data_IF_541634035590
#
_entry.id   IF_541634035590
#
_cell.length_a   1.000
_cell.length_b   1.000
_cell.length_c   1.000
_cell.angle_alpha   90.00
_cell.angle_beta   90.00
_cell.angle_gamma   90.00
#
_symmetry.space_group_name_H-M   'P 1'
#
loop_
_entity.id
_entity.type
_entity.pdbx_description
1 polymer ?
#
# COMPACT_ATOMS: atom_id res chain seq x y z
N UNK A 1 -3.27 16.34 34.51
CA UNK A 1 -2.44 16.11 34.93
C UNK A 1 -2.36 14.52 33.98
N UNK A 2 -1.25 14.52 33.57
CA UNK A 2 -1.23 13.48 32.23
C UNK A 2 -1.35 11.59 33.28
N UNK A 3 -1.72 10.56 32.96
CA UNK A 3 -1.68 9.88 33.53
C UNK A 3 -0.32 8.93 32.95
N UNK A 4 1.00 9.66 33.67
CA UNK A 4 2.54 9.01 32.97
C UNK A 4 2.67 7.63 33.88
N UNK A 5 1.90 7.08 33.83
CA UNK A 5 1.69 5.29 34.48
C UNK A 5 1.42 4.83 34.00
N UNK A 6 0.60 4.04 33.12
CA UNK A 6 0.31 3.30 32.16
C UNK A 6 1.30 2.38 31.59
N UNK A 7 1.57 1.17 31.74
CA UNK A 7 2.76 0.48 30.91
C UNK A 7 2.19 0.34 29.58
N UNK A 8 0.63 -0.42 29.23
CA UNK A 8 0.37 -0.43 27.89
C UNK A 8 1.10 0.63 27.09
N UNK A 9 0.86 1.62 27.90
CA UNK A 9 1.29 3.21 26.62
C UNK A 9 3.01 3.27 26.55
N UNK A 10 3.20 2.96 27.29
CA UNK A 10 4.52 2.67 27.08
C UNK A 10 5.45 1.87 26.11
N UNK A 11 4.78 0.78 26.72
CA UNK A 11 5.00 -0.46 25.29
C UNK A 11 4.92 0.10 24.47
N UNK A 12 3.71 0.48 23.83
CA UNK A 12 3.22 0.56 22.53
C UNK A 12 3.80 1.94 22.14
N UNK A 13 4.03 2.85 22.50
CA UNK A 13 5.08 3.31 21.85
C UNK A 13 6.36 3.16 21.84
N UNK A 14 6.90 2.04 22.49
CA UNK A 14 8.28 1.71 22.11
C UNK A 14 7.85 0.56 20.80
N UNK A 15 6.90 -0.39 21.05
CA UNK A 15 6.76 -0.80 19.62
C UNK A 15 6.70 0.26 18.47
N UNK A 16 5.76 0.99 18.64
CA UNK A 16 5.54 1.98 17.32
C UNK A 16 6.89 2.63 16.77
N UNK A 17 7.95 3.26 17.76
CA UNK A 17 9.26 3.33 17.91
C UNK A 17 9.73 2.16 16.68
N UNK A 18 9.73 1.00 16.59
CA UNK A 18 10.45 0.02 15.72
C UNK A 18 9.49 -0.21 14.32
N UNK A 19 8.61 0.10 14.46
CA UNK A 19 7.41 0.15 13.15
C UNK A 19 8.54 1.00 11.75
N UNK A 20 8.41 -0.10 11.02
CA UNK A 20 9.30 0.38 9.59
C UNK A 20 8.40 1.85 9.12
N UNK A 21 9.40 2.33 8.27
CA UNK A 21 8.84 3.64 7.39
C UNK A 21 8.17 2.95 6.27
N UNK A 22 7.25 3.65 6.13
CA UNK A 22 6.39 3.72 4.98
C UNK A 22 6.85 4.45 3.67
N UNK A 23 7.32 4.15 2.66
CA UNK A 23 7.87 4.93 1.63
C UNK A 23 6.77 5.09 0.51
N UNK A 24 5.32 3.82 0.33
CA UNK A 24 4.66 4.62 -0.29
C UNK A 24 4.08 5.92 -0.11
N UNK A 25 3.53 5.87 1.05
CA UNK A 25 2.76 7.00 1.82
C UNK A 25 3.58 8.11 2.34
N UNK A 26 4.35 8.70 2.17
CA UNK A 26 5.46 9.71 3.02
C UNK A 26 4.47 10.59 4.34
N UNK A 27 3.23 11.34 3.31
CA UNK A 27 2.22 11.85 4.03
C UNK A 27 1.47 11.40 5.41
N UNK A 28 2.00 10.20 5.26
CA UNK A 28 1.03 9.39 6.22
C UNK A 28 0.82 7.89 6.71
N UNK A 29 2.37 8.11 7.47
CA UNK A 29 2.76 7.00 8.58
C UNK A 29 1.51 6.43 9.14
N UNK A 30 1.80 5.01 9.07
CA UNK A 30 0.93 4.53 10.22
C UNK A 30 1.50 4.26 11.50
N UNK A 31 2.72 4.75 12.19
CA UNK A 31 2.91 5.42 13.50
C UNK A 31 2.49 6.25 14.15
N UNK A 32 2.60 7.28 12.97
CA UNK A 32 1.70 8.70 13.62
C UNK A 32 0.33 8.60 13.95
N UNK A 33 -0.18 7.96 13.01
CA UNK A 33 -1.97 7.98 13.32
C UNK A 33 -2.15 7.06 14.31
N UNK A 34 -1.33 5.55 14.58
CA UNK A 34 -1.86 5.31 15.56
C UNK A 34 -1.04 6.04 17.45
N UNK A 35 0.23 6.61 17.22
CA UNK A 35 0.41 7.76 18.29
C UNK A 35 -0.49 8.50 18.56
N UNK A 36 -1.24 9.22 17.59
CA UNK A 36 -2.08 10.65 17.66
C UNK A 36 -3.48 9.59 18.31
N UNK A 37 -4.07 8.13 17.87
CA UNK A 37 -5.34 7.78 18.26
C UNK A 37 -4.97 6.95 19.67
N UNK A 38 -3.49 7.09 20.36
CA UNK A 38 -3.34 6.33 21.55
C UNK A 38 -3.57 8.05 22.58
N UNK A 39 -2.65 8.76 21.89
CA UNK A 39 -2.72 10.00 23.32
C UNK A 39 -4.20 10.69 23.15
N UNK A 40 -5.00 10.27 22.05
CA UNK A 40 -6.58 11.01 22.07
C UNK A 40 -7.37 9.68 23.57
N UNK A 41 -7.23 8.42 22.88
CA UNK A 41 -7.83 7.55 23.93
C UNK A 41 -6.98 7.65 25.61
N UNK A 42 -5.73 8.10 25.50
CA UNK A 42 -5.56 8.15 26.80
C UNK A 42 -6.19 9.69 27.80
N UNK A 43 -6.00 10.81 27.10
CA UNK A 43 -6.66 11.79 27.21
C UNK A 43 -7.93 11.94 27.80
N UNK A 44 -8.87 11.12 27.16
CA UNK A 44 -10.22 11.24 27.43
C UNK A 44 -10.52 10.85 29.19
N UNK A 45 -11.10 11.34 29.70
CA UNK A 45 -11.81 10.54 31.28
C UNK A 45 -12.20 9.07 31.41
N UNK A 46 -12.37 8.58 30.03
CA UNK A 46 -12.84 6.83 29.80
C UNK A 46 -12.06 6.01 30.50
N UNK A 47 -12.09 5.02 31.85
CA UNK A 47 -11.04 4.37 32.14
C UNK A 47 -10.74 3.28 31.03
N UNK A 48 -9.49 3.57 30.79
CA UNK A 48 -8.60 2.61 30.03
C UNK A 48 -8.63 1.31 30.52
N UNK A 49 -8.85 0.06 29.99
CA UNK A 49 -8.71 -0.91 30.36
C UNK A 49 -7.17 -1.11 29.90
N UNK A 50 -6.38 -1.34 30.98
CA UNK A 50 -4.73 -1.76 30.59
C UNK A 50 -4.80 -2.96 30.27
N UNK A 51 -5.45 -4.33 30.73
CA UNK A 51 -5.38 -5.46 30.29
C UNK A 51 -5.44 -5.70 29.06
N UNK A 52 -6.47 -5.01 28.23
CA UNK A 52 -6.79 -5.02 26.73
C UNK A 52 -5.81 -4.50 26.17
N UNK A 53 -5.16 -2.69 26.93
CA UNK A 53 -4.30 -2.75 25.99
C UNK A 53 -2.78 -3.13 25.93
N UNK A 54 -2.70 -4.06 27.28
CA UNK A 54 -1.10 -4.47 27.07
C UNK A 54 -1.34 -5.48 26.00
N UNK A 55 -2.56 -6.18 26.07
CA UNK A 55 -2.54 -7.73 24.88
C UNK A 55 -2.55 -6.49 23.75
N UNK A 56 -3.13 -5.40 23.11
CA UNK A 56 -2.63 -4.61 22.07
C UNK A 56 -1.13 -4.53 21.58
N UNK A 57 -0.66 -4.16 22.45
CA UNK A 57 1.33 -3.57 22.90
C UNK A 57 1.63 -5.05 22.45
N UNK A 58 1.39 -6.04 22.91
CA UNK A 58 1.90 -7.49 22.53
C UNK A 58 1.58 -7.72 21.28
N UNK A 59 -0.15 -7.75 20.90
CA UNK A 59 0.15 -8.01 19.34
C UNK A 59 0.98 -7.35 18.35
N UNK A 60 1.27 -5.96 18.47
CA UNK A 60 1.95 -5.14 17.67
C UNK A 60 3.56 -5.70 18.11
N UNK A 61 3.80 -5.81 19.13
CA UNK A 61 5.43 -6.28 18.61
C UNK A 61 5.54 -7.29 18.13
N UNK A 62 4.41 -8.09 18.33
CA UNK A 62 4.58 -9.93 17.45
C UNK A 62 4.36 -9.54 15.77
N UNK A 63 3.69 -8.51 15.74
CA UNK A 63 3.43 -7.81 14.30
C UNK A 63 4.93 -7.41 13.94
N UNK A 64 5.48 -6.42 14.49
CA UNK A 64 7.13 -5.91 14.31
C UNK A 64 8.00 -6.59 13.76
N UNK A 65 8.21 -8.29 14.91
CA UNK A 65 8.75 -8.91 15.19
C UNK A 65 8.84 -9.91 13.73
N UNK A 66 7.56 -9.91 12.95
CA UNK A 66 7.57 -10.99 12.11
C UNK A 66 7.29 -11.99 12.19
N UNK A 67 6.70 -12.43 13.66
CA UNK A 67 6.50 -13.50 14.05
C UNK A 67 5.46 -14.47 13.57
N UNK A 68 4.37 -14.06 12.48
CA UNK A 68 3.19 -14.49 12.17
C UNK A 68 4.29 -15.17 10.87
N UNK A 69 4.85 -14.50 10.20
CA UNK A 69 5.79 -14.73 8.83
C UNK A 69 6.88 -15.95 8.97
N UNK A 70 7.47 -15.80 10.40
CA UNK A 70 8.03 -17.03 10.44
C UNK A 70 7.19 -17.95 11.07
N UNK A 71 6.49 -18.18 11.81
CA UNK A 71 5.69 -19.32 11.75
C UNK A 71 4.79 -19.71 10.88
N UNK A 72 4.37 -19.09 9.83
CA UNK A 72 3.39 -19.85 9.24
C UNK A 72 3.88 -18.99 7.56
N UNK A 73 5.43 -19.97 7.10
CA UNK A 73 6.35 -19.99 5.38
C UNK A 73 5.20 -19.87 4.98
N UNK A 74 5.46 -19.36 3.85
CA UNK A 74 4.35 -19.08 2.85
C UNK A 74 5.38 -20.03 1.61
N UNK A 75 4.53 -21.12 0.76
CA UNK A 75 4.93 -21.60 -0.19
C UNK A 75 4.95 -20.79 -0.67
N UNK A 76 6.47 -21.47 -1.99
CA UNK A 76 6.95 -20.85 -2.64
C UNK A 76 6.44 -20.90 -4.38
N UNK A 77 5.26 -21.84 -4.47
CA UNK A 77 4.24 -21.99 -5.33
C UNK A 77 3.30 -21.25 -5.35
N UNK A 78 2.40 -20.88 -3.95
CA UNK A 78 1.57 -19.85 -3.72
C UNK A 78 1.83 -18.56 -4.77
N UNK A 79 3.20 -18.06 -4.28
CA UNK A 79 3.85 -17.05 -4.79
C UNK A 79 4.27 -16.77 -5.89
N UNK A 80 3.42 -18.17 -7.14
CA UNK A 80 3.84 -18.05 -8.69
C UNK A 80 2.60 -18.46 -9.55
N UNK A 81 1.60 -17.76 -9.67
CA UNK A 81 0.28 -18.07 -10.35
C UNK A 81 0.78 -19.07 -11.81
N UNK A 82 0.19 -20.14 -11.98
CA UNK A 82 0.12 -21.04 -13.21
C UNK A 82 0.18 -19.92 -14.50
N UNK A 83 -0.83 -18.18 -14.51
CA UNK A 83 -0.73 -17.65 -15.32
C UNK A 83 0.10 -16.64 -15.62
N UNK A 84 1.00 -16.18 -14.41
CA UNK A 84 1.94 -15.37 -14.75
C UNK A 84 3.14 -15.56 -13.85
N UNK A 85 3.75 -16.84 -13.62
CA UNK A 85 5.16 -17.27 -12.54
C UNK A 85 5.98 -15.54 -11.82
N UNK A 86 6.27 -14.82 -12.57
CA UNK A 86 7.09 -13.58 -12.42
C UNK A 86 6.10 -12.64 -11.45
N UNK A 87 4.90 -12.78 -11.65
CA UNK A 87 3.66 -11.64 -10.88
C UNK A 87 3.68 -10.56 -10.15
N UNK A 88 4.32 -11.51 -8.76
CA UNK A 88 4.24 -10.71 -7.47
C UNK A 88 5.88 -10.40 -7.13
N UNK A 89 6.93 -10.90 -8.37
CA UNK A 89 7.98 -10.22 -8.56
C UNK A 89 8.29 -9.18 -8.96
N UNK A 90 7.16 -8.87 -10.16
CA UNK A 90 7.27 -8.01 -10.76
C UNK A 90 6.30 -6.60 -10.04
N UNK A 91 5.19 -7.40 -9.61
CA UNK A 91 4.58 -5.95 -8.76
C UNK A 91 5.52 -5.83 -7.21
N UNK A 92 6.15 -6.28 -6.81
CA UNK A 92 7.46 -6.15 -5.68
C UNK A 92 7.95 -5.01 -6.31
N UNK A 93 8.85 -5.52 -7.44
CA UNK A 93 9.44 -4.05 -8.27
C UNK A 93 9.17 -2.70 -8.39
N UNK A 94 7.59 -2.85 -9.12
CA UNK A 94 6.86 -2.00 -9.59
C UNK A 94 6.99 -1.01 -7.99
N UNK A 95 6.55 -2.08 -7.28
CA UNK A 95 5.99 -1.02 -5.45
C UNK A 95 7.48 -0.55 -4.87
N UNK A 96 8.31 -0.88 -5.07
CA UNK A 96 9.71 -0.21 -4.79
C UNK A 96 10.33 0.82 -5.35
N UNK A 97 10.08 0.85 -6.92
CA UNK A 97 10.41 1.46 -7.00
C UNK A 97 9.35 2.92 -7.55
N UNK A 98 7.84 2.61 -7.31
CA UNK A 98 7.17 3.32 -7.28
C UNK A 98 7.23 4.75 -6.50
N UNK A 99 7.51 4.71 -5.60
CA UNK A 99 7.98 5.85 -4.52
C UNK A 99 9.29 7.34 -5.24
N UNK A 100 10.07 6.25 -6.18
CA UNK A 100 11.02 7.34 -6.73
C UNK A 100 10.46 7.85 -8.48
N UNK A 101 9.83 6.51 -8.54
CA UNK A 101 9.62 7.28 -10.69
C UNK A 101 8.18 8.11 -10.36
N UNK A 102 7.40 8.10 -9.81
CA UNK A 102 5.72 8.97 -9.71
C UNK A 102 6.13 10.81 -9.41
N UNK A 103 7.06 10.99 -8.31
CA UNK A 103 7.23 12.22 -7.81
C UNK A 103 8.53 12.81 -8.33
N UNK A 104 9.49 11.80 -8.41
CA UNK A 104 10.91 12.81 -9.23
C UNK A 104 10.69 12.93 -10.39
N UNK A 105 9.85 12.24 -11.54
CA UNK A 105 9.49 12.50 -12.76
C UNK A 105 8.76 13.86 -13.00
N UNK A 106 7.51 14.05 -12.01
CA UNK A 106 7.00 15.09 -11.90
C UNK A 106 7.36 16.24 -10.92
N UNK A 107 8.72 16.16 -9.94
CA UNK A 107 9.58 17.78 -9.74
C UNK A 107 10.41 17.79 -11.09
N UNK A 108 11.12 16.89 -11.67
CA UNK A 108 12.01 16.85 -12.58
C UNK A 108 11.05 17.68 -13.49
N UNK A 109 9.94 17.19 -14.22
CA UNK A 109 9.08 17.87 -15.21
C UNK A 109 8.58 19.34 -14.92
N UNK A 110 8.77 19.38 -13.12
CA UNK A 110 8.34 21.05 -12.89
C UNK A 110 9.89 21.71 -12.50
N UNK A 111 10.85 21.27 -12.21
CA UNK A 111 12.07 22.01 -12.57
C UNK A 111 12.68 22.08 -13.96
N UNK A 112 12.59 21.10 -15.03
CA UNK A 112 12.36 21.55 -16.57
C UNK A 112 11.31 21.98 -17.01
N UNK A 113 10.34 22.49 -16.27
CA UNK A 113 9.21 23.48 -16.94
C UNK A 113 9.78 24.37 -17.99
N UNK A 114 11.09 24.44 -18.55
CA UNK A 114 11.45 25.49 -19.69
C UNK A 114 11.99 24.15 -20.21
N UNK A 115 11.70 24.30 -21.56
CA UNK A 115 12.22 23.21 -22.70
C UNK A 115 12.06 22.02 -22.78
N UNK A 116 11.31 22.13 -24.09
CA UNK A 116 11.16 20.76 -24.84
C UNK A 116 10.45 19.55 -24.68
N UNK A 117 9.95 18.82 -25.86
CA UNK A 117 8.74 18.65 -26.08
C UNK A 117 9.11 16.80 -26.46
N UNK A 118 7.89 15.90 -26.35
CA UNK A 118 6.81 15.04 -26.67
C UNK A 118 8.28 13.55 -26.89
N UNK A 119 7.44 12.33 -26.83
CA UNK A 119 6.33 11.93 -26.17
C UNK A 119 6.31 10.53 -25.94
N UNK A 120 5.28 9.67 -25.44
CA UNK A 120 4.32 8.37 -25.47
C UNK A 120 5.00 7.15 -24.93
N UNK A 121 4.43 6.77 -24.05
CA UNK A 121 4.06 4.96 -23.98
C UNK A 121 2.59 4.91 -23.75
N UNK A 122 2.35 4.16 -24.35
CA UNK A 122 0.90 3.01 -24.63
C UNK A 122 -0.31 3.46 -24.03
N UNK A 123 -1.42 3.95 -23.62
CA UNK A 123 -2.57 3.71 -23.21
C UNK A 123 -3.27 1.93 -24.04
N UNK A 124 -3.38 1.37 -23.43
CA UNK A 124 -4.33 0.54 -23.58
C UNK A 124 -5.97 0.81 -23.91
N UNK A 125 -6.41 1.36 -24.62
CA UNK A 125 -7.94 1.70 -25.05
C UNK A 125 -8.91 0.37 -24.59
N UNK A 126 -9.44 0.32 -23.39
CA UNK A 126 -10.53 -0.96 -23.47
C UNK A 126 -11.68 -0.57 -24.30
N UNK A 127 -11.55 -0.99 -25.62
CA UNK A 127 -13.20 -0.89 -26.29
C UNK A 127 -14.39 -0.43 -25.56
N UNK A 128 -14.89 0.62 -25.67
CA UNK A 128 -16.38 0.42 -25.31
C UNK A 128 -17.52 0.22 -25.67
N UNK A 129 -18.13 -0.22 -25.30
CA UNK A 129 -19.54 -1.31 -26.00
C UNK A 129 -20.21 -1.22 -27.12
N UNK A 130 -19.86 0.07 -27.73
CA UNK A 130 -20.44 0.49 -28.99
C UNK A 130 -20.06 0.31 -30.25
N UNK A 131 -19.36 -0.45 -30.48
CA UNK A 131 -18.82 -0.72 -31.43
C UNK A 131 -18.71 -1.82 -32.28
N UNK A 132 -19.44 -2.62 -31.01
CA UNK A 132 -20.24 -4.48 -31.63
C UNK A 132 -20.99 -4.79 -32.78
N UNK A 133 -21.79 -3.57 -33.07
CA UNK A 133 -22.49 -3.72 -33.68
C UNK A 133 -22.62 -3.62 -35.91
N UNK A 134 -21.43 -3.42 -35.97
CA UNK A 134 -21.28 -2.73 -37.30
C UNK A 134 -19.55 -3.91 -37.99
N UNK A 135 -20.31 -5.13 -38.02
CA UNK A 135 -19.32 -6.39 -38.26
C UNK A 135 -20.27 -7.63 -38.95
N UNK A 136 -21.29 -7.32 -38.65
CA UNK A 136 -22.26 -7.95 -39.20
C UNK A 136 -23.42 -7.85 -40.07
N UNK A 137 -23.70 -8.25 -41.45
CA UNK A 137 -24.58 -7.69 -43.03
C UNK A 137 -24.15 -6.81 -43.58
N UNK A 138 -23.19 -6.79 -44.69
CA UNK A 138 -23.64 -7.03 -45.98
C UNK A 138 -22.62 -7.21 -46.80
N UNK A 139 -22.64 -8.44 -47.65
CA UNK A 139 -22.19 -8.91 -48.39
C UNK A 139 -22.10 -11.09 -48.62
N UNK A 140 -23.11 -10.88 -49.71
CA UNK A 140 -23.04 -11.89 -50.40
C UNK A 140 -24.36 -11.98 -51.13
N UNK A 141 -24.53 -11.60 -52.45
CA UNK A 141 -25.32 -11.62 -53.51
C UNK A 141 -24.53 -11.32 -54.52
N UNK A 142 -24.48 -12.64 -55.64
CA UNK A 142 -24.22 -12.28 -56.87
C UNK A 142 -22.90 -13.27 -57.49
N UNK A 143 -23.32 -14.09 -57.91
CA UNK A 143 -22.85 -15.20 -58.58
C UNK A 143 -23.89 -15.68 -59.70
N UNK A 144 -23.53 -14.96 -60.82
CA UNK A 144 -23.73 -15.75 -62.12
C UNK A 144 -23.27 -17.09 -62.79
#
# INVERSE_FOLDING_TARGET
MSRTTSQAYKHMRSALALWPKDNLRPETQFSEIIQRGIERRYTKPNVVDEAKELKQANAMFALTDDRFKKRFPLNGELLKPESQPTYFQDLLRELEEAPTRGWLQNMSKKLSGMNDAKPNYHTTQTPTRDTIHIMASHGEKEAI
#
